data_IF_838344922169
#
_entry.id   IF_838344922169
#
_cell.length_a   1.000
_cell.length_b   1.000
_cell.length_c   1.000
_cell.angle_alpha   90.00
_cell.angle_beta   90.00
_cell.angle_gamma   90.00
#
_symmetry.space_group_name_H-M   'P 1'
#
loop_
_entity.id
_entity.type
_entity.pdbx_description
1 polymer ?
#
# COMPACT_ATOMS: atom_id res chain seq x y z
N UNK A 1 0.22 -10.10 -13.18
CA UNK A 1 0.14 -9.75 -11.68
C UNK A 1 1.16 -9.00 -11.59
N UNK A 2 0.82 -7.96 -11.04
CA UNK A 2 2.27 -6.56 -10.78
C UNK A 2 2.41 -7.16 -9.29
N UNK A 3 3.25 -6.31 -8.57
CA UNK A 3 3.81 -7.06 -7.20
C UNK A 3 2.99 -6.57 -6.11
N UNK A 4 1.65 -5.43 -6.49
CA UNK A 4 0.45 -5.23 -5.53
C UNK A 4 -0.56 -6.05 -5.46
N UNK A 5 -0.71 -6.85 -7.06
CA UNK A 5 -1.54 -7.68 -7.16
C UNK A 5 -1.45 -9.13 -6.46
N UNK A 6 0.58 -9.34 -6.85
CA UNK A 6 0.55 -10.44 -5.95
C UNK A 6 0.93 -10.42 -4.72
N UNK A 7 0.83 -9.31 -4.18
CA UNK A 7 0.94 -9.47 -2.39
C UNK A 7 -0.24 -9.57 -2.28
N UNK A 8 -1.50 -8.91 -2.58
CA UNK A 8 -3.03 -9.21 -2.01
C UNK A 8 -3.13 -10.67 -2.33
N UNK A 9 -3.08 -11.53 -3.42
CA UNK A 9 -2.74 -12.82 -4.21
C UNK A 9 -2.09 -13.15 -2.65
N UNK A 10 -1.08 -13.67 -2.34
CA UNK A 10 -0.67 -14.20 -1.45
C UNK A 10 -1.01 -14.22 -0.22
N UNK A 11 -1.18 -12.69 0.86
CA UNK A 11 -2.26 -12.00 1.50
C UNK A 11 -3.32 -12.89 1.58
N UNK A 12 -4.14 -13.33 0.60
CA UNK A 12 -5.67 -13.74 0.35
C UNK A 12 -5.44 -15.08 0.97
N UNK A 13 -4.53 -15.73 0.50
CA UNK A 13 -4.10 -17.14 0.38
C UNK A 13 -4.08 -17.38 1.47
N UNK A 14 -3.89 -16.98 2.35
CA UNK A 14 -3.40 -17.32 4.28
C UNK A 14 -5.10 -17.82 4.76
N UNK A 15 -6.43 -16.99 4.22
CA UNK A 15 -7.13 -16.80 4.76
C UNK A 15 -8.84 -17.34 3.84
N UNK A 16 -8.29 -17.50 2.62
CA UNK A 16 -9.03 -18.16 1.86
C UNK A 16 -9.05 -19.58 0.87
N UNK A 17 -8.89 -20.44 0.55
CA UNK A 17 -8.76 -21.78 -0.40
C UNK A 17 -8.49 -20.99 -1.87
N UNK A 18 -7.85 -21.53 -2.46
CA UNK A 18 -7.10 -21.32 -4.01
C UNK A 18 -8.58 -20.89 -5.07
N UNK A 19 -8.94 -21.95 -5.06
CA UNK A 19 -10.79 -22.33 -5.39
C UNK A 19 -11.75 -20.76 -5.11
N UNK A 20 -11.45 -20.18 -3.92
CA UNK A 20 -12.54 -19.40 -4.03
C UNK A 20 -11.67 -18.25 -4.60
N UNK A 21 -10.68 -18.03 -5.63
CA UNK A 21 -10.12 -16.99 -6.17
C UNK A 21 -9.93 -17.00 -7.08
N UNK A 22 -10.45 -16.22 -7.97
CA UNK A 22 -9.79 -16.60 -9.57
C UNK A 22 -9.13 -15.15 -10.02
N UNK A 23 -8.31 -14.82 -11.00
CA UNK A 23 -8.15 -13.82 -11.59
C UNK A 23 -7.34 -13.69 -13.12
N UNK A 24 -7.48 -12.74 -14.03
CA UNK A 24 -6.95 -12.62 -14.91
C UNK A 24 -5.88 -11.43 -15.06
N UNK A 25 -4.90 -11.72 -16.30
CA UNK A 25 -3.61 -10.90 -16.69
C UNK A 25 -3.53 -10.57 -18.42
N UNK A 26 -3.45 -9.94 -18.58
CA UNK A 26 -3.35 -9.67 -20.01
C UNK A 26 -1.79 -10.34 -20.69
N UNK A 27 -1.12 -10.66 -19.58
CA UNK A 27 0.03 -11.56 -19.72
C UNK A 27 0.17 -13.17 -19.62
N UNK A 28 -0.12 -14.07 -20.80
CA UNK A 28 -0.74 -15.23 -20.52
C UNK A 28 0.16 -16.07 -19.84
N UNK A 29 1.83 -15.58 -19.91
CA UNK A 29 2.74 -16.52 -19.59
C UNK A 29 2.73 -15.92 -18.28
N UNK A 30 2.59 -14.90 -17.51
CA UNK A 30 2.33 -14.70 -16.17
C UNK A 30 1.30 -15.39 -15.29
N UNK A 31 0.06 -14.95 -16.01
CA UNK A 31 -0.97 -16.04 -16.15
C UNK A 31 -1.01 -17.33 -15.47
N UNK A 32 -0.36 -18.25 -16.67
CA UNK A 32 0.18 -19.78 -16.25
C UNK A 32 1.24 -19.36 -15.18
N UNK A 33 2.18 -18.81 -14.88
CA UNK A 33 3.23 -18.93 -13.65
C UNK A 33 2.67 -18.75 -12.65
N UNK A 34 1.79 -17.44 -12.21
CA UNK A 34 1.12 -17.55 -10.94
C UNK A 34 0.00 -18.31 -10.59
N UNK A 35 -0.62 -19.21 -11.40
CA UNK A 35 -1.24 -20.75 -11.46
C UNK A 35 -0.74 -21.79 -11.19
N UNK A 36 0.48 -21.74 -11.73
CA UNK A 36 1.30 -23.12 -10.47
C UNK A 36 2.18 -22.77 -9.62
N UNK A 37 2.69 -21.48 -9.37
CA UNK A 37 2.66 -21.06 -8.09
C UNK A 37 1.64 -20.74 -6.57
N UNK A 38 0.45 -20.83 -7.37
CA UNK A 38 -0.69 -20.29 -6.36
C UNK A 38 -1.60 -21.47 -6.15
N UNK A 39 -1.89 -22.40 -7.36
CA UNK A 39 -3.19 -22.93 -7.45
C UNK A 39 -4.71 -22.21 -7.89
N UNK A 40 -4.13 -20.85 -7.85
CA UNK A 40 -5.67 -20.05 -8.17
C UNK A 40 -5.60 -20.36 -9.77
N UNK A 41 -6.94 -20.40 -10.17
CA UNK A 41 -7.33 -20.71 -11.36
C UNK A 41 -7.22 -18.95 -12.41
N UNK A 42 -6.61 -18.66 -13.32
CA UNK A 42 -7.19 -17.70 -14.02
C UNK A 42 -7.99 -17.65 -15.77
N UNK A 43 -8.68 -16.63 -16.01
CA UNK A 43 -9.65 -16.59 -16.64
C UNK A 43 -8.99 -16.10 -17.71
N UNK A 44 -9.87 -16.27 -19.00
CA UNK A 44 -9.67 -15.64 -20.69
C UNK A 44 -9.63 -13.64 -20.46
N UNK A 45 -10.73 -13.68 -19.75
CA UNK A 45 -11.13 -11.80 -19.62
C UNK A 45 -11.95 -11.72 -18.72
N UNK A 46 -11.42 -10.29 -18.42
CA UNK A 46 -12.01 -9.33 -17.78
C UNK A 46 -13.92 -9.33 -17.34
N UNK A 47 -14.38 -9.61 -18.67
CA UNK A 47 -15.83 -9.59 -18.46
C UNK A 47 -16.33 -11.28 -17.55
N UNK A 48 -14.93 -12.39 -18.41
CA UNK A 48 -15.35 -13.24 -16.96
C UNK A 48 -15.00 -13.59 -16.36
N UNK A 49 -14.03 -13.11 -15.28
CA UNK A 49 -13.83 -12.69 -14.46
C UNK A 49 -14.91 -12.04 -13.81
N UNK A 50 -15.40 -10.92 -14.07
CA UNK A 50 -16.77 -9.88 -13.59
C UNK A 50 -18.00 -10.84 -13.57
N UNK A 51 -18.03 -11.66 -14.19
CA UNK A 51 -19.77 -12.56 -14.57
C UNK A 51 -19.16 -13.93 -13.37
N UNK A 52 -18.27 -13.91 -12.51
CA UNK A 52 -18.46 -15.36 -11.59
C UNK A 52 -17.89 -14.64 -10.63
N UNK A 53 -17.34 -13.46 -9.51
CA UNK A 53 -17.34 -13.37 -8.99
C UNK A 53 -18.40 -11.80 -8.06
N UNK A 54 -18.08 -11.77 -6.85
CA UNK A 54 -18.75 -10.81 -6.13
C UNK A 54 -17.66 -9.54 -5.51
N UNK A 55 -16.46 -10.23 -5.77
CA UNK A 55 -15.97 -8.62 -5.01
C UNK A 55 -14.70 -8.90 -6.34
N UNK A 56 -14.42 -8.06 -6.91
CA UNK A 56 -13.95 -7.67 -8.06
C UNK A 56 -13.14 -6.20 -7.91
N UNK A 57 -11.22 -6.85 -7.69
CA UNK A 57 -9.78 -6.03 -7.44
C UNK A 57 -9.41 -5.51 -8.54
N UNK A 58 -9.74 -4.21 -8.77
CA UNK A 58 -8.89 -3.46 -9.76
C UNK A 58 -7.31 -3.12 -9.43
N UNK A 59 -6.18 -4.13 -9.93
CA UNK A 59 -5.03 -4.15 -9.27
C UNK A 59 -4.10 -3.97 -10.77
N UNK A 60 -5.04 -2.98 -11.47
CA UNK A 60 -4.12 -2.49 -12.78
C UNK A 60 -3.29 -1.14 -12.72
N UNK A 61 -2.20 -0.88 -13.54
CA UNK A 61 -1.49 0.52 -13.54
C UNK A 61 -2.58 1.18 -13.82
N UNK A 62 -2.65 2.25 -13.46
CA UNK A 62 -3.54 3.80 -13.75
C UNK A 62 -3.84 3.94 -15.14
N UNK A 63 -2.74 4.12 -15.68
CA UNK A 63 -3.27 4.63 -17.32
C UNK A 63 -3.47 3.32 -18.36
N UNK A 64 -4.12 2.60 -17.31
CA UNK A 64 -4.74 0.96 -18.14
C UNK A 64 -5.58 1.21 -17.49
N UNK A 65 -6.35 1.41 -16.34
CA UNK A 65 -7.81 1.51 -15.91
C UNK A 65 -8.68 2.37 -16.67
N UNK A 66 -8.59 2.88 -17.53
CA UNK A 66 -9.62 3.82 -18.44
C UNK A 66 -10.31 2.43 -19.11
N UNK A 67 -9.04 1.53 -20.10
CA UNK A 67 -9.06 0.35 -20.71
C UNK A 67 -10.22 0.01 -20.26
N UNK A 68 -10.03 -1.02 -18.90
CA UNK A 68 -10.56 -1.64 -17.72
C UNK A 68 -11.96 -1.64 -17.58
N UNK A 69 -12.05 -0.35 -16.78
CA UNK A 69 -13.49 0.62 -16.74
C UNK A 69 -14.59 0.39 -17.67
N UNK A 70 -13.99 0.79 -19.66
CA UNK A 70 -14.44 0.90 -20.14
C UNK A 70 -14.90 -0.58 -20.88
N UNK A 71 -14.46 -1.67 -20.71
CA UNK A 71 -14.49 -3.09 -21.06
C UNK A 71 -15.72 -3.67 -20.14
N UNK A 72 -15.43 -3.25 -18.79
CA UNK A 72 -16.02 -3.91 -17.61
C UNK A 72 -17.50 -3.13 -17.44
N UNK A 73 -17.97 -1.96 -18.15
CA UNK A 73 -18.61 -1.15 -17.82
C UNK A 73 -20.37 -1.73 -18.73
N UNK A 74 -21.10 -1.52 -16.96
CA UNK A 74 -22.65 -2.37 -17.29
C UNK A 74 -22.50 -4.08 -17.46
N UNK A 75 -21.44 -4.29 -17.28
CA UNK A 75 -21.31 -6.02 -16.54
C UNK A 75 -21.12 -6.47 -15.26
N UNK A 76 -20.98 -5.19 -14.55
CA UNK A 76 -20.84 -5.63 -13.03
C UNK A 76 -22.26 -4.98 -12.61
N UNK A 77 -22.59 -6.19 -11.72
CA UNK A 77 -23.92 -6.34 -11.10
C UNK A 77 -24.24 -5.50 -9.76
N UNK A 78 -25.66 -5.00 -9.37
CA UNK A 78 -25.52 -4.07 -7.87
C UNK A 78 -25.11 -4.76 -7.03
N UNK A 79 -25.11 -6.20 -6.56
CA UNK A 79 -24.56 -7.17 -5.78
C UNK A 79 -23.26 -7.13 -5.77
N UNK A 80 -22.61 -6.94 -6.72
CA UNK A 80 -20.97 -6.62 -6.98
C UNK A 80 -20.26 -5.52 -6.15
N UNK A 81 -19.07 -5.73 -5.55
CA UNK A 81 -18.63 -4.71 -5.35
C UNK A 81 -16.88 -4.80 -5.79
N UNK A 82 -16.75 -3.28 -6.29
CA UNK A 82 -15.35 -2.89 -6.76
C UNK A 82 -14.06 -2.45 -5.93
N UNK A 83 -13.49 -2.98 -6.02
CA UNK A 83 -12.17 -2.66 -4.93
C UNK A 83 -11.23 -1.97 -5.97
N UNK A 84 -10.91 -0.95 -6.01
CA UNK A 84 -9.31 -0.36 -6.38
C UNK A 84 -8.57 0.56 -6.15
N UNK A 85 -7.31 -0.19 -6.13
CA UNK A 85 -5.89 -0.09 -5.44
C UNK A 85 -5.11 1.03 -6.53
N UNK A 86 -5.79 1.31 -7.62
CA UNK A 86 -5.25 2.23 -8.78
C UNK A 86 -5.05 3.91 -7.98
N UNK A 87 -4.24 4.66 -7.78
CA UNK A 87 -3.54 5.74 -7.44
C UNK A 87 -4.02 6.93 -8.43
N UNK A 88 -4.81 8.02 -8.05
CA UNK A 88 -5.49 9.11 -8.91
C UNK A 88 -6.81 9.06 -9.59
N UNK A 89 -7.59 7.80 -9.25
CA UNK A 89 -9.09 8.11 -9.69
C UNK A 89 -10.03 7.77 -7.84
N UNK A 90 -10.99 8.71 -7.77
CA UNK A 90 -11.84 9.09 -7.22
C UNK A 90 -12.89 7.67 -7.18
N UNK A 91 -13.43 7.73 -6.08
CA UNK A 91 -14.64 6.43 -6.13
C UNK A 91 -15.59 7.34 -7.73
N UNK A 92 -15.57 8.63 -7.43
CA UNK A 92 -16.76 9.49 -8.27
C UNK A 92 -16.42 8.87 -10.48
N UNK A 93 -15.12 8.59 -10.18
CA UNK A 93 -14.02 8.56 -11.19
C UNK A 93 -14.51 7.29 -11.79
N UNK A 94 -14.39 6.39 -10.42
CA UNK A 94 -14.81 4.89 -10.82
C UNK A 94 -16.31 4.39 -11.29
N UNK A 95 -16.99 5.57 -10.44
CA UNK A 95 -18.37 5.31 -10.61
C UNK A 95 -18.92 5.41 -11.75
N UNK A 96 -18.21 6.83 -12.59
CA UNK A 96 -18.06 7.20 -13.84
C UNK A 96 -18.10 6.09 -15.06
N UNK A 97 -16.85 5.96 -14.58
CA UNK A 97 -16.38 4.51 -15.75
C UNK A 97 -16.36 3.37 -16.12
N UNK A 98 -17.48 2.84 -14.27
CA UNK A 98 -17.82 1.56 -15.05
C UNK A 98 -19.33 1.37 -14.59
N UNK A 99 -19.86 2.50 -14.14
CA UNK A 99 -21.63 2.69 -13.87
C UNK A 99 -22.22 3.08 -12.43
N UNK A 100 -22.88 4.29 -12.33
CA UNK A 100 -22.90 5.15 -11.37
C UNK A 100 -23.66 4.24 -10.05
N UNK A 101 -24.33 3.06 -10.25
CA UNK A 101 -24.84 2.12 -9.03
C UNK A 101 -23.75 1.12 -9.06
N UNK A 102 -22.29 1.15 -9.58
CA UNK A 102 -21.69 0.52 -8.65
C UNK A 102 -21.04 0.92 -7.16
N UNK A 103 -21.08 -0.30 -6.08
CA UNK A 103 -20.26 -0.47 -4.96
C UNK A 103 -18.57 -0.61 -5.44
N UNK A 104 -18.05 0.84 -4.94
CA UNK A 104 -16.57 1.30 -4.87
C UNK A 104 -16.43 1.03 -3.55
N UNK A 105 -14.87 0.36 -3.62
CA UNK A 105 -14.04 0.81 -2.49
C UNK A 105 -12.79 1.15 -2.63
N UNK A 106 -12.15 2.36 -2.36
CA UNK A 106 -10.94 2.69 -2.87
C UNK A 106 -9.95 2.33 -1.95
N UNK A 107 -8.65 2.02 -2.26
CA UNK A 107 -7.76 1.47 -1.26
C UNK A 107 -6.51 1.98 -1.74
N UNK A 108 -5.58 2.61 -0.80
CA UNK A 108 -4.00 2.57 -1.18
C UNK A 108 -3.11 2.17 0.16
N UNK A 109 -2.76 0.62 -0.96
CA UNK A 109 -2.04 -0.11 0.07
C UNK A 109 -0.23 0.29 -0.20
N UNK A 110 0.67 -0.18 0.17
CA UNK A 110 2.26 0.15 0.26
C UNK A 110 2.65 -1.18 -0.02
N UNK A 111 3.92 -1.11 -1.09
CA UNK A 111 5.10 -2.25 -0.81
C UNK A 111 5.34 -2.99 0.13
N UNK A 112 5.20 -2.50 1.69
CA UNK A 112 5.41 -3.48 2.52
C UNK A 112 4.64 -4.68 2.99
N UNK A 113 3.09 -4.95 2.28
CA UNK A 113 2.07 -5.43 1.51
C UNK A 113 2.66 -7.36 1.49
N UNK A 114 4.08 -6.75 0.41
CA UNK A 114 4.71 -8.10 -0.01
C UNK A 114 5.36 -9.14 1.25
N UNK A 115 5.80 -8.60 2.71
CA UNK A 115 6.61 -9.32 3.41
C UNK A 115 4.98 -9.16 4.84
N UNK A 116 4.08 -8.90 4.24
CA UNK A 116 2.67 -8.77 5.51
C UNK A 116 2.73 -7.46 6.23
N UNK A 117 3.76 -6.76 6.49
CA UNK A 117 3.94 -5.00 6.79
C UNK A 117 3.46 -4.47 6.02
N UNK A 118 2.02 -4.31 5.65
CA UNK A 118 1.51 -3.29 4.59
C UNK A 118 0.56 -2.52 5.67
N UNK A 119 0.52 -1.72 4.85
CA UNK A 119 -0.82 -0.29 4.94
C UNK A 119 -1.70 -0.09 3.95
N UNK A 120 -2.85 -0.34 4.21
CA UNK A 120 -4.22 0.09 3.57
C UNK A 120 -5.33 1.05 3.47
N UNK A 121 -4.72 2.11 3.72
CA UNK A 121 -5.70 3.48 3.48
C UNK A 121 -6.82 2.79 2.88
N UNK A 122 -8.03 3.11 3.36
CA UNK A 122 -9.55 2.55 2.80
C UNK A 122 -10.69 3.47 2.99
N UNK A 123 -11.04 3.39 1.75
CA UNK A 123 -12.75 4.69 1.79
C UNK A 123 -13.41 3.98 0.87
N UNK A 124 -14.82 4.31 1.22
CA UNK A 124 -16.20 3.45 0.86
C UNK A 124 -17.12 4.24 1.69
N UNK A 125 -17.94 4.81 1.09
CA UNK A 125 -19.52 4.99 1.87
C UNK A 125 -20.30 3.41 2.71
N UNK A 126 -20.08 3.77 3.51
CA UNK A 126 -20.45 2.64 4.94
C UNK A 126 -22.07 2.34 4.84
N UNK A 127 -22.72 3.37 4.34
CA UNK A 127 -24.14 3.01 4.37
C UNK A 127 -24.43 2.05 2.73
N UNK A 128 -23.73 1.98 2.19
CA UNK A 128 -23.86 1.15 0.90
C UNK A 128 -23.34 -0.01 1.28
N UNK A 129 -22.41 -0.60 2.05
CA UNK A 129 -22.33 -1.89 2.37
C UNK A 129 -22.73 -2.54 4.02
N UNK A 130 -23.34 -4.09 3.70
CA UNK A 130 -23.27 -4.74 4.67
C UNK A 130 -22.16 -4.77 5.64
N UNK A 131 -22.63 -5.67 7.20
CA UNK A 131 -21.29 -5.90 8.25
C UNK A 131 -20.67 -7.05 7.29
N UNK A 132 -21.15 -8.15 6.63
CA UNK A 132 -20.15 -9.09 5.73
C UNK A 132 -19.15 -8.56 4.64
N UNK A 133 -19.97 -7.69 4.24
CA UNK A 133 -19.23 -7.14 3.12
C UNK A 133 -18.38 -5.67 3.73
N UNK A 134 -18.20 -5.30 4.49
CA UNK A 134 -17.25 -4.53 5.33
C UNK A 134 -16.32 -5.66 5.86
N UNK A 135 -16.49 -6.62 6.48
CA UNK A 135 -15.91 -8.06 7.19
C UNK A 135 -14.77 -8.44 5.67
N UNK A 136 -15.40 -8.82 4.43
CA UNK A 136 -14.92 -9.53 3.77
C UNK A 136 -13.41 -8.13 3.56
N UNK A 137 -13.76 -6.91 2.94
CA UNK A 137 -12.39 -5.72 2.81
C UNK A 137 -11.51 -5.70 4.12
N UNK A 138 -12.29 -5.83 5.12
CA UNK A 138 -11.29 -5.37 6.13
C UNK A 138 -10.37 -7.48 6.18
N UNK A 139 -10.80 -7.98 6.08
CA UNK A 139 -9.83 -9.88 6.15
C UNK A 139 -9.49 -9.63 5.25
N UNK A 140 -9.61 -9.05 3.83
CA UNK A 140 -8.29 -9.15 2.98
C UNK A 140 -7.63 -7.99 2.97
N UNK A 141 -7.87 -6.89 3.22
CA UNK A 141 -6.47 -5.54 3.42
C UNK A 141 -5.59 -6.16 4.76
N UNK A 142 -6.06 -6.49 5.67
CA UNK A 142 -5.33 -7.21 6.85
C UNK A 142 -4.81 -8.71 7.05
N UNK A 143 -4.78 -9.22 5.51
CA UNK A 143 -4.32 -10.32 5.34
C UNK A 143 -2.72 -9.76 5.04
N UNK A 144 -2.73 -8.47 4.45
CA UNK A 144 -1.12 -7.81 3.59
C UNK A 144 -0.52 -7.01 5.26
N UNK A 145 -1.15 -7.10 6.33
CA UNK A 145 -0.52 -5.91 7.24
C UNK A 145 -1.80 -4.94 8.08
N UNK A 146 -1.98 -4.24 8.24
CA UNK A 146 -3.11 -3.19 8.94
C UNK A 146 -3.37 -2.57 7.57
N UNK A 147 -5.15 -2.16 7.79
CA UNK A 147 -5.62 -1.44 7.37
C UNK A 147 -6.92 -0.59 8.37
N UNK A 148 -6.16 0.81 7.51
CA UNK A 148 -7.06 2.05 8.22
C UNK A 148 -8.45 2.49 7.45
N UNK A 149 -9.51 3.27 7.99
CA UNK A 149 -10.79 3.43 6.93
C UNK A 149 -10.40 4.81 7.42
N UNK A 150 -10.52 5.81 6.28
CA UNK A 150 -10.28 7.16 5.96
C UNK A 150 -11.31 7.35 5.15
N UNK A 151 -11.56 8.92 5.28
CA UNK A 151 -12.12 9.81 4.66
C UNK A 151 -11.53 9.81 2.86
N UNK A 152 -12.14 9.99 1.88
CA UNK A 152 -12.06 9.93 0.83
C UNK A 152 -11.44 11.00 0.37
N UNK A 153 -11.23 12.31 0.80
CA UNK A 153 -10.97 13.13 0.51
C UNK A 153 -9.17 13.80 1.37
N UNK A 154 -8.91 12.34 1.78
CA UNK A 154 -7.86 12.19 2.58
C UNK A 154 -6.60 11.16 1.91
N UNK A 155 -7.30 10.60 0.61
CA UNK A 155 -6.42 9.51 -0.31
C UNK A 155 -5.11 9.95 -0.45
N UNK A 156 -4.87 11.11 -1.16
CA UNK A 156 -4.01 11.64 -1.75
C UNK A 156 -3.23 12.18 -0.16
N UNK A 157 -3.33 12.30 0.51
CA UNK A 157 -2.28 12.71 1.77
C UNK A 157 -2.11 11.08 2.19
N UNK A 158 -3.15 10.08 2.23
CA UNK A 158 -2.80 8.95 2.55
C UNK A 158 -1.51 8.35 1.45
N UNK A 159 -1.44 8.36 0.35
CA UNK A 159 -0.50 8.24 -0.53
C UNK A 159 0.57 8.84 -0.18
N UNK A 160 1.13 9.72 0.29
CA UNK A 160 2.02 10.08 0.92
C UNK A 160 2.55 9.65 2.39
N UNK A 161 1.76 9.47 3.01
CA UNK A 161 2.23 8.93 4.07
C UNK A 161 2.50 7.68 4.19
N UNK A 162 2.09 6.60 3.54
CA UNK A 162 2.17 5.14 3.59
C UNK A 162 2.92 4.96 2.24
N UNK A 163 1.75 5.36 1.07
CA UNK A 163 2.19 5.31 -0.72
C UNK A 163 3.75 5.07 -0.82
N UNK A 164 4.32 6.00 -0.41
CA UNK A 164 5.32 6.65 -1.22
C UNK A 164 6.68 6.61 -0.10
N UNK A 165 5.95 6.55 0.91
CA UNK A 165 7.05 6.91 2.71
C UNK A 165 8.07 5.67 2.36
N UNK A 166 7.86 4.33 2.17
CA UNK A 166 8.89 3.03 1.57
C UNK A 166 9.72 3.90 1.06
N UNK A 167 10.18 4.41 -0.19
CA UNK A 167 11.20 4.59 -0.56
C UNK A 167 11.69 5.85 -0.13
N UNK A 168 11.34 6.60 0.88
CA UNK A 168 12.26 7.69 1.74
C UNK A 168 12.58 6.81 3.03
N UNK A 169 11.68 5.76 3.65
CA UNK A 169 12.73 4.99 4.28
C UNK A 169 13.93 4.18 4.08
N UNK A 170 13.87 3.46 2.59
CA UNK A 170 14.67 2.75 1.92
C UNK A 170 15.95 3.88 1.65
N UNK A 171 16.12 5.09 1.48
CA UNK A 171 16.82 5.67 1.18
C UNK A 171 17.47 6.67 2.66
N UNK A 172 16.84 6.37 3.70
CA UNK A 172 17.06 6.85 5.31
C UNK A 172 18.15 5.31 5.17
N UNK A 173 17.66 4.61 5.26
CA UNK A 173 18.52 3.11 5.70
C UNK A 173 19.37 2.99 5.01
N UNK A 174 19.75 3.50 3.44
CA UNK A 174 20.64 2.96 2.32
C UNK A 174 21.65 4.48 3.19
N UNK A 175 21.95 5.58 3.39
CA UNK A 175 22.45 6.52 3.99
C UNK A 175 22.94 6.59 5.55
N UNK A 176 22.15 6.06 6.18
CA UNK A 176 22.77 5.68 7.22
C UNK A 176 23.78 4.34 7.01
N UNK A 177 23.58 3.44 6.74
CA UNK A 177 24.38 2.41 6.27
C UNK A 177 25.32 2.82 5.54
N UNK A 178 25.62 3.41 4.75
CA UNK A 178 26.69 4.40 3.86
C UNK A 178 27.82 5.20 5.34
N UNK A 179 27.22 6.15 5.95
CA UNK A 179 27.71 6.48 7.22
C UNK A 179 28.39 5.63 8.51
N UNK A 180 27.75 4.30 8.52
CA UNK A 180 28.29 3.41 8.99
C UNK A 180 29.80 2.52 8.69
N UNK A 181 29.29 2.43 7.49
CA UNK A 181 30.63 2.01 6.24
C UNK A 181 31.84 2.18 6.50
N UNK A 182 31.43 3.98 6.19
CA UNK A 182 32.26 4.92 6.17
C UNK A 182 33.11 5.09 7.90
N UNK A 183 32.64 4.78 8.56
CA UNK A 183 33.44 4.33 10.08
C UNK A 183 33.86 2.96 10.14
N UNK A 184 33.85 2.08 9.26
CA UNK A 184 34.20 0.79 9.60
C UNK A 184 33.41 -0.21 9.75
N UNK A 185 32.31 -0.01 9.74
CA UNK A 185 31.37 -1.07 10.21
C UNK A 185 30.97 -1.78 8.54
N UNK A 186 31.27 -3.33 8.13
CA UNK A 186 31.39 -4.18 7.02
C UNK A 186 30.00 -3.82 6.40
N UNK A 187 29.80 -3.62 5.18
CA UNK A 187 28.14 -3.32 4.31
C UNK A 187 27.09 -4.22 5.00
N UNK A 188 27.92 -5.52 4.36
CA UNK A 188 26.10 -6.64 4.76
C UNK A 188 25.98 -6.32 6.19
N UNK A 189 26.35 -6.33 6.99
CA UNK A 189 26.22 -5.47 8.57
C UNK A 189 25.50 -4.41 8.67
N UNK A 190 25.87 -3.69 8.35
CA UNK A 190 25.45 -2.00 8.04
C UNK A 190 23.96 -2.33 7.42
N UNK A 191 23.48 -2.75 6.59
CA UNK A 191 22.17 -2.68 5.82
C UNK A 191 21.31 -3.63 7.01
N UNK A 192 21.94 -4.95 7.90
CA UNK A 192 20.77 -5.57 9.00
C UNK A 192 20.55 -5.01 10.15
N UNK A 193 21.70 -3.98 10.61
CA UNK A 193 21.48 -3.07 11.98
C UNK A 193 20.49 -2.42 11.94
N UNK A 194 20.60 -1.75 10.89
CA UNK A 194 20.38 -0.43 10.59
C UNK A 194 18.90 -0.71 10.12
N UNK A 195 18.52 -1.72 9.20
CA UNK A 195 16.97 -2.27 9.16
C UNK A 195 16.52 -2.37 10.35
N UNK A 196 16.72 -3.37 10.96
CA UNK A 196 16.15 -3.45 12.49
C UNK A 196 16.29 -2.76 12.89
N UNK A 197 17.05 -1.92 13.25
CA UNK A 197 16.78 -0.51 14.21
C UNK A 197 15.48 0.26 13.85
N UNK A 198 15.72 0.52 12.48
CA UNK A 198 14.49 1.52 11.63
C UNK A 198 12.95 0.50 12.17
N UNK A 199 12.84 -0.59 12.15
CA UNK A 199 11.86 -1.37 12.35
C UNK A 199 11.71 -1.18 13.55
N UNK A 200 12.52 -1.62 14.59
CA UNK A 200 12.21 -1.32 16.16
C UNK A 200 11.59 0.15 16.43
N UNK A 201 12.52 1.36 16.04
CA UNK A 201 11.99 2.40 16.37
C UNK A 201 10.35 2.97 15.70
N UNK A 202 10.13 2.58 14.85
CA UNK A 202 8.98 2.16 13.88
C UNK A 202 7.35 1.17 14.60
N UNK A 203 8.27 0.25 15.55
CA UNK A 203 7.54 -0.59 16.11
C UNK A 203 6.75 -0.20 17.52
N UNK A 204 8.50 1.22 17.98
CA UNK A 204 7.94 1.65 19.44
C UNK A 204 7.12 2.73 19.41
N UNK A 205 6.62 3.44 18.78
CA UNK A 205 5.71 4.48 18.51
C UNK A 205 4.87 3.73 18.34
N UNK A 206 3.56 2.68 17.32
CA UNK A 206 3.02 2.44 17.18
C UNK A 206 2.51 1.05 18.11
N UNK A 207 3.38 0.46 19.47
CA UNK A 207 2.76 -0.38 20.08
C UNK A 207 2.95 0.60 21.77
N UNK A 208 4.15 1.74 21.86
CA UNK A 208 3.71 2.67 23.24
C UNK A 208 2.68 3.96 22.82
N UNK A 209 2.34 4.01 21.67
CA UNK A 209 1.44 5.45 21.14
C UNK A 209 2.43 6.81 21.64
N UNK A 210 3.55 6.64 22.06
CA UNK A 210 4.23 7.60 22.56
C UNK A 210 4.60 8.49 21.35
N UNK A 211 4.93 9.95 21.99
CA UNK A 211 5.01 11.07 20.47
C UNK A 211 6.67 10.45 20.74
N UNK A 212 6.83 10.58 19.07
CA UNK A 212 8.18 10.14 18.52
C UNK A 212 9.19 11.24 19.01
N UNK A 213 8.88 12.51 19.45
CA UNK A 213 9.68 13.11 20.38
C UNK A 213 10.35 13.17 21.69
N UNK A 214 9.67 12.11 22.41
CA UNK A 214 9.71 11.85 23.69
C UNK A 214 10.55 10.60 23.38
N UNK A 215 10.22 9.60 22.87
CA UNK A 215 11.16 8.22 21.97
C UNK A 215 12.18 8.79 21.62
N UNK A 216 12.61 9.86 21.14
CA UNK A 216 14.08 10.70 20.60
C UNK A 216 14.65 11.01 22.04
N UNK A 217 13.82 11.22 22.88
CA UNK A 217 14.87 12.40 23.82
C UNK A 217 15.38 10.97 24.97
N UNK A 218 14.74 10.02 24.87
CA UNK A 218 14.99 8.72 25.90
C UNK A 218 15.87 8.22 25.31
N UNK A 219 16.53 8.10 24.23
CA UNK A 219 17.99 7.93 23.71
C UNK A 219 18.66 9.08 23.66
N UNK A 220 18.93 10.11 23.92
CA UNK A 220 19.65 11.51 23.90
C UNK A 220 20.21 11.73 25.48
N UNK A 221 21.25 11.05 25.70
CA UNK A 221 21.80 11.49 26.71
C UNK A 221 22.48 13.16 26.97
N UNK A 222 22.61 13.46 27.85
CA UNK A 222 23.61 14.93 28.26
C UNK A 222 24.68 14.77 27.40
N UNK A 223 25.42 15.19 26.24
CA UNK A 223 26.95 15.24 26.16
C UNK A 223 27.16 14.16 25.31
N UNK A 224 26.14 13.60 25.02
CA UNK A 224 26.33 11.96 24.17
C UNK A 224 26.51 12.45 22.89
N UNK A 225 26.69 10.78 22.40
CA UNK A 225 26.73 10.85 20.42
C UNK A 225 25.52 11.14 19.55
N UNK A 226 24.37 10.38 20.26
CA UNK A 226 23.30 10.32 19.52
C UNK A 226 23.05 11.97 19.14
N UNK A 227 22.92 12.90 20.61
CA UNK A 227 21.99 14.51 20.95
C UNK A 227 23.49 14.81 19.55
N UNK A 228 24.58 14.90 19.58
CA UNK A 228 25.60 15.55 18.36
C UNK A 228 24.97 14.81 17.26
N UNK A 229 24.91 13.44 16.53
CA UNK A 229 24.33 13.31 15.56
C UNK A 229 22.77 13.74 14.79
N UNK A 230 22.10 14.22 16.19
CA UNK A 230 20.81 15.01 15.59
C UNK A 230 21.04 16.04 15.73
N UNK A 231 22.09 16.86 15.95
CA UNK A 231 22.36 18.57 15.94
C UNK A 231 22.70 18.48 14.06
N UNK A 232 23.81 17.56 13.90
CA UNK A 232 24.19 17.69 12.74
C UNK A 232 23.06 17.13 11.76
N UNK A 233 22.10 16.41 11.99
CA UNK A 233 20.78 16.56 10.98
C UNK A 233 19.75 17.49 10.80
N UNK A 234 19.89 18.47 12.31
CA UNK A 234 18.91 19.39 12.38
C UNK A 234 19.74 20.33 11.19
N UNK A 235 21.21 21.09 11.47
CA UNK A 235 21.82 21.83 10.49
C UNK A 235 21.90 21.63 8.74
N UNK A 236 21.91 20.20 9.05
CA UNK A 236 21.40 20.11 7.16
C UNK A 236 20.13 19.98 6.50
N UNK A 237 19.02 20.20 7.64
CA UNK A 237 17.82 20.48 7.17
C UNK A 237 17.09 19.57 7.17
N UNK A 238 16.96 18.24 7.76
CA UNK A 238 16.66 17.11 7.52
C UNK A 238 15.09 16.79 7.55
N UNK A 239 14.08 17.63 8.69
CA UNK A 239 13.10 17.51 8.67
C UNK A 239 12.39 18.85 7.64
N UNK A 240 13.12 19.68 7.22
CA UNK A 240 12.75 20.73 5.91
C UNK A 240 12.52 19.76 4.90
N UNK A 241 13.82 18.85 4.49
CA UNK A 241 13.62 17.45 3.41
C UNK A 241 12.77 17.04 3.02
N UNK A 242 12.32 16.10 3.74
CA UNK A 242 11.32 15.09 4.48
C UNK A 242 10.11 15.65 4.56
N UNK A 243 9.28 17.05 4.95
CA UNK A 243 8.15 18.02 4.66
C UNK A 243 8.27 18.36 3.28
N UNK A 244 9.21 18.93 2.28
CA UNK A 244 9.12 19.26 1.02
C UNK A 244 8.97 18.29 0.28
N UNK A 245 9.47 17.00 0.63
CA UNK A 245 8.93 15.37 -0.43
C UNK A 245 7.37 15.02 -0.14
N UNK A 246 7.02 15.30 1.36
CA UNK A 246 5.31 14.92 0.80
C UNK A 246 5.19 15.74 0.29
N UNK A 247 4.97 17.24 0.36
CA UNK A 247 4.57 18.19 -0.47
C UNK A 247 4.89 18.36 -1.48
N UNK A 248 6.02 17.54 -2.15
CA UNK A 248 6.23 17.11 -3.79
C UNK A 248 5.19 16.25 -4.52
N UNK A 249 5.82 14.80 -3.95
CA UNK A 249 4.08 14.24 -3.61
C UNK A 249 3.37 14.38 -4.15
N UNK A 250 2.41 15.18 -2.60
CA UNK A 250 1.20 15.52 -2.95
C UNK A 250 0.53 16.31 -4.01
N UNK A 251 1.46 16.96 -4.12
CA UNK A 251 0.95 17.91 -5.48
C UNK A 251 1.02 17.08 -7.02
N UNK A 252 1.86 16.10 -7.12
CA UNK A 252 2.52 15.32 -7.85
C UNK A 252 0.99 14.25 -8.35
N UNK A 253 0.11 13.96 -7.12
CA UNK A 253 -0.66 13.03 -6.50
C UNK A 253 -1.93 13.53 -7.53
N UNK A 254 -2.03 14.90 -7.21
CA UNK A 254 -3.11 15.85 -7.51
C UNK A 254 -3.16 15.72 -9.23
N UNK A 255 -1.98 15.72 -10.01
CA UNK A 255 -1.68 16.27 -11.58
C UNK A 255 -1.81 14.69 -12.29
N UNK A 256 -2.17 13.49 -11.09
CA UNK A 256 -2.33 12.16 -11.78
C UNK A 256 -3.74 11.80 -12.44
N UNK A 257 -4.58 13.11 -12.26
CA UNK A 257 -6.10 13.35 -13.35
C UNK A 257 -6.14 13.41 -13.85
#
# INVERSE_FOLDING_TARGET
MGNMAGAIMKGSLKTFAPEDIIFFDANAAQAEKVTAETGVQHVSSNLELVDQVKYIVLAVKPQVLPAVMAEINGAVKADQVVISIAAGFGIADLKEGIGEGTRVVRVMPNTPALVGEGLAGVAYDAALFNDEEKKMVETLFTSIGKMELVNENMMDVVASASGCSPAYVYMFIEALADGCVKNGLPRNLAYKMVSQAVLGSAKMVLETGMHPGELKDMVCSPGGTTIEGLAALEENGFRGAIIKACDANFQKNKLLK
#
